data_IF_768087376791
#
_entry.id   IF_768087376791
#
_cell.length_a   1.000
_cell.length_b   1.000
_cell.length_c   1.000
_cell.angle_alpha   90.00
_cell.angle_beta   90.00
_cell.angle_gamma   90.00
#
_symmetry.space_group_name_H-M   'P 1'
#
loop_
_entity.id
_entity.type
_entity.pdbx_description
1 polymer ?
#
# COMPACT_ATOMS: atom_id res chain seq x y z
N UNK A 1 14.26 -4.32 18.16
CA UNK A 1 13.55 -4.59 19.33
C UNK A 1 12.59 -5.42 19.15
N UNK A 2 12.45 -6.68 19.70
CA UNK A 2 11.53 -7.68 19.96
C UNK A 2 10.26 -6.98 19.96
N UNK A 3 9.33 -7.40 19.75
CA UNK A 3 7.89 -7.26 19.28
C UNK A 3 6.93 -7.47 20.10
N UNK A 4 6.99 -7.77 20.86
CA UNK A 4 6.06 -8.35 22.25
C UNK A 4 4.47 -8.29 21.85
N UNK A 5 3.99 -7.34 21.36
CA UNK A 5 2.69 -7.21 21.50
C UNK A 5 2.24 -7.59 20.13
N UNK A 6 3.13 -7.12 18.78
CA UNK A 6 2.40 -8.20 17.58
C UNK A 6 2.62 -9.70 17.85
N UNK A 7 3.14 -10.40 18.26
CA UNK A 7 2.66 -11.81 18.39
C UNK A 7 1.37 -11.98 18.85
N UNK A 8 1.16 -11.88 19.86
CA UNK A 8 0.03 -11.25 20.48
C UNK A 8 -1.67 -10.88 19.61
N UNK A 9 -1.34 -10.23 18.76
CA UNK A 9 -2.00 -9.61 17.75
C UNK A 9 -2.12 -10.64 16.43
N UNK A 10 -0.74 -10.79 16.63
CA UNK A 10 -0.94 -11.98 14.69
C UNK A 10 -1.53 -13.16 15.14
N UNK A 11 -1.63 -13.99 17.12
CA UNK A 11 -2.23 -14.88 16.93
C UNK A 11 -3.67 -14.89 17.09
N UNK A 12 -4.32 -13.60 17.46
CA UNK A 12 -5.72 -13.66 17.05
C UNK A 12 -5.78 -12.79 15.32
N UNK A 13 -5.57 -12.43 14.96
CA UNK A 13 -5.19 -11.62 13.53
C UNK A 13 -5.29 -12.71 12.14
N UNK A 14 -4.31 -13.78 12.45
CA UNK A 14 -3.74 -14.74 10.82
C UNK A 14 -4.67 -16.01 11.49
N UNK A 15 -5.45 -16.78 10.48
CA UNK A 15 -5.72 -18.08 11.16
C UNK A 15 -4.75 -18.75 11.08
N UNK A 16 -3.49 -18.53 11.51
CA UNK A 16 -2.58 -19.33 11.76
C UNK A 16 -0.94 -19.10 12.40
N UNK A 17 -0.09 -20.02 12.24
CA UNK A 17 1.15 -19.87 13.00
C UNK A 17 1.91 -18.36 12.75
N UNK A 18 2.34 -17.23 13.65
CA UNK A 18 3.16 -16.68 13.23
C UNK A 18 4.67 -17.06 13.23
N UNK A 19 5.19 -16.77 11.90
CA UNK A 19 6.50 -16.97 11.53
C UNK A 19 7.78 -16.40 12.17
N UNK A 20 8.38 -17.34 12.28
CA UNK A 20 9.80 -16.42 12.39
C UNK A 20 10.48 -15.66 11.27
N UNK A 21 11.28 -14.73 11.02
CA UNK A 21 11.24 -14.12 9.47
C UNK A 21 13.26 -13.46 9.93
N UNK A 22 13.26 -13.28 8.49
CA UNK A 22 14.88 -12.88 8.47
C UNK A 22 14.48 -11.61 7.40
N UNK A 23 15.03 -10.71 7.45
CA UNK A 23 15.24 -9.36 6.68
C UNK A 23 16.65 -9.75 6.22
N UNK A 24 16.97 -9.00 5.02
CA UNK A 24 17.52 -9.34 3.85
C UNK A 24 17.88 -8.42 4.04
N UNK A 25 19.51 -8.09 3.39
CA UNK A 25 19.97 -7.18 3.41
C UNK A 25 19.49 -5.79 1.79
N UNK A 26 19.64 -4.43 1.76
CA UNK A 26 18.81 -3.62 0.74
C UNK A 26 19.47 -4.09 -0.89
N UNK A 27 18.81 -4.49 -1.27
CA UNK A 27 19.09 -4.67 -2.66
C UNK A 27 18.92 -3.23 -3.84
N UNK A 28 19.65 -2.86 -4.69
CA UNK A 28 18.97 -2.19 -5.67
C UNK A 28 18.87 -2.50 -6.96
N UNK A 29 17.51 -2.45 -7.17
CA UNK A 29 17.40 -3.06 -8.37
C UNK A 29 17.25 -1.88 -9.61
N UNK A 30 17.90 -1.75 -11.01
CA UNK A 30 17.90 -1.21 -11.67
C UNK A 30 17.22 -1.56 -12.83
N UNK A 31 16.65 -0.52 -13.71
CA UNK A 31 15.87 -0.56 -14.85
C UNK A 31 16.09 0.62 -15.49
N UNK A 32 15.74 0.22 -17.25
CA UNK A 32 15.29 1.64 -17.68
C UNK A 32 13.79 1.95 -17.75
N UNK A 33 13.63 3.00 -17.60
CA UNK A 33 12.07 3.42 -17.07
C UNK A 33 11.41 3.26 -18.17
N UNK A 34 10.30 3.17 -18.76
CA UNK A 34 9.65 2.68 -20.18
C UNK A 34 9.16 4.09 -21.02
N UNK A 35 8.45 5.15 -20.00
CA UNK A 35 8.22 6.44 -20.58
C UNK A 35 9.24 7.35 -21.10
N UNK A 36 10.35 7.09 -20.25
CA UNK A 36 11.58 8.02 -19.78
C UNK A 36 12.39 7.69 -21.25
N UNK A 37 12.35 6.28 -20.86
CA UNK A 37 14.17 5.91 -21.84
C UNK A 37 15.13 5.99 -20.77
N UNK A 38 15.22 6.59 -19.17
CA UNK A 38 16.41 6.65 -18.52
C UNK A 38 16.46 5.75 -17.70
N UNK A 39 17.58 5.32 -17.43
CA UNK A 39 18.29 4.12 -16.03
C UNK A 39 17.62 5.03 -14.96
N UNK A 40 16.92 4.01 -14.14
CA UNK A 40 16.44 4.37 -12.74
C UNK A 40 17.01 2.91 -12.08
N UNK A 41 17.13 3.73 -10.68
CA UNK A 41 17.94 2.66 -9.11
C UNK A 41 16.57 3.20 -8.29
N UNK A 42 16.18 2.08 -7.66
CA UNK A 42 15.60 1.50 -6.43
C UNK A 42 16.14 1.17 -5.89
N UNK A 43 15.43 1.06 -4.47
CA UNK A 43 16.19 0.12 -3.57
C UNK A 43 15.03 -1.03 -3.16
N UNK A 44 15.26 -2.01 -2.77
CA UNK A 44 14.30 -3.23 -2.01
C UNK A 44 14.72 -3.87 -1.23
N UNK A 45 13.87 -4.02 0.06
CA UNK A 45 13.84 -5.36 0.94
C UNK A 45 12.95 -5.96 1.31
N UNK A 46 13.86 -7.18 0.91
CA UNK A 46 13.11 -8.82 1.17
C UNK A 46 13.18 -9.37 2.64
N UNK A 47 11.22 -9.30 3.22
CA UNK A 47 11.26 -10.33 4.42
C UNK A 47 11.02 -11.30 4.17
N UNK A 48 12.08 -12.28 5.07
CA UNK A 48 11.78 -14.05 4.53
C UNK A 48 10.85 -14.54 5.75
N UNK A 49 9.80 -15.33 5.64
CA UNK A 49 9.60 -15.93 6.65
C UNK A 49 10.27 -17.75 6.59
N UNK A 50 10.87 -17.58 7.82
CA UNK A 50 12.06 -18.54 7.92
C UNK A 50 10.55 -20.02 7.86
N UNK A 51 11.69 -21.68 7.73
CA UNK A 51 10.70 -22.42 8.10
C UNK A 51 9.77 -23.14 7.06
N UNK A 52 9.09 -22.31 5.95
CA UNK A 52 8.19 -22.67 5.60
C UNK A 52 8.53 -23.63 4.16
N UNK A 53 7.67 -24.94 3.79
CA UNK A 53 7.76 -25.44 2.83
C UNK A 53 7.45 -25.06 1.31
N UNK A 54 8.23 -24.55 0.22
CA UNK A 54 8.19 -24.20 -1.03
C UNK A 54 7.65 -22.55 -0.78
N UNK A 55 7.02 -22.93 -2.18
CA UNK A 55 7.02 -21.22 -2.48
C UNK A 55 5.97 -20.45 -1.48
N UNK A 56 6.11 -19.48 -1.64
CA UNK A 56 5.22 -18.46 -0.10
C UNK A 56 4.42 -17.82 -0.58
N UNK A 57 3.00 -16.77 -1.11
CA UNK A 57 2.83 -16.04 -1.37
C UNK A 57 3.45 -14.79 -0.70
N UNK A 58 3.24 -13.38 -1.85
CA UNK A 58 4.28 -11.89 -1.55
C UNK A 58 3.36 -11.50 -1.05
N UNK A 59 3.88 -10.23 -0.13
CA UNK A 59 3.31 -8.66 -0.69
C UNK A 59 4.17 -7.51 -0.72
N UNK A 60 3.75 -6.94 -2.03
CA UNK A 60 4.57 -6.04 -1.87
C UNK A 60 4.60 -4.26 -1.79
N UNK A 61 5.16 -3.70 -0.51
CA UNK A 61 4.58 -2.53 -0.06
C UNK A 61 4.92 -1.39 -0.26
N UNK A 62 4.57 -0.12 -1.11
CA UNK A 62 4.89 0.88 -1.08
C UNK A 62 4.74 2.17 -0.34
N UNK A 63 5.70 3.18 -0.18
CA UNK A 63 5.36 3.85 1.27
C UNK A 63 4.80 5.14 0.50
N UNK A 64 4.37 6.33 1.29
CA UNK A 64 3.47 7.63 0.91
C UNK A 64 4.84 8.59 0.52
N UNK A 65 4.11 9.75 0.54
CA UNK A 65 4.83 10.81 0.50
C UNK A 65 5.45 11.18 -1.15
N UNK A 66 5.69 12.65 -1.47
CA UNK A 66 5.69 12.90 -2.92
C UNK A 66 7.60 13.00 -2.79
N UNK A 67 8.42 13.68 -2.50
CA UNK A 67 9.59 13.63 -2.33
C UNK A 67 10.62 12.33 -2.18
N UNK A 68 9.80 11.08 -2.03
CA UNK A 68 11.13 9.93 -2.61
C UNK A 68 10.92 9.26 -0.49
N UNK A 69 11.62 7.81 -0.46
CA UNK A 69 11.71 7.42 0.88
C UNK A 69 12.66 6.87 0.45
N UNK A 70 12.88 5.75 1.66
CA UNK A 70 13.79 4.60 1.65
C UNK A 70 12.78 3.33 1.88
N UNK A 71 13.15 1.72 1.77
CA UNK A 71 12.11 0.45 1.82
C UNK A 71 12.18 0.42 3.31
N UNK A 72 12.62 1.08 4.41
CA UNK A 72 12.35 1.52 6.00
C UNK A 72 10.88 2.04 5.97
N UNK A 73 10.56 2.88 5.48
CA UNK A 73 9.33 3.54 5.11
C UNK A 73 8.07 3.27 5.08
N UNK A 74 7.83 1.73 5.12
CA UNK A 74 6.92 0.95 5.43
C UNK A 74 6.91 -0.66 6.44
N UNK A 75 8.66 -0.13 7.20
CA UNK A 75 9.50 -1.84 7.58
C UNK A 75 8.10 -2.34 8.60
N UNK A 76 6.84 -1.51 9.56
CA UNK A 76 6.09 -2.37 10.46
C UNK A 76 4.81 -3.21 9.26
N UNK A 77 4.87 -2.53 7.92
CA UNK A 77 3.91 -3.27 7.46
C UNK A 77 4.53 -4.69 6.34
N UNK A 78 5.89 -4.41 6.43
CA UNK A 78 6.64 -5.48 6.10
C UNK A 78 6.89 -6.57 7.04
N UNK A 79 6.91 -5.98 8.44
CA UNK A 79 7.28 -7.01 9.44
C UNK A 79 6.32 -7.84 9.63
N UNK A 80 4.71 -7.02 9.73
CA UNK A 80 3.56 -7.52 9.73
C UNK A 80 3.13 -8.75 8.65
N UNK A 81 3.18 -8.28 7.71
CA UNK A 81 3.18 -9.20 7.12
C UNK A 81 4.07 -10.51 6.75
N UNK A 82 5.24 -10.51 6.98
CA UNK A 82 6.21 -11.46 6.97
C UNK A 82 6.06 -12.55 8.52
N UNK A 83 5.66 -11.58 9.14
CA UNK A 83 5.26 -12.79 10.81
C UNK A 83 4.03 -13.47 10.38
N UNK A 84 2.66 -13.10 9.34
CA UNK A 84 1.75 -13.24 8.84
C UNK A 84 2.26 -14.43 7.46
N UNK A 85 3.64 -15.12 7.57
CA UNK A 85 4.19 -16.08 6.87
C UNK A 85 3.90 -15.98 5.11
N UNK A 86 3.86 -14.28 4.63
CA UNK A 86 4.03 -14.23 3.53
C UNK A 86 5.66 -13.68 3.10
N UNK A 87 5.91 -13.88 2.14
CA UNK A 87 7.01 -12.87 1.50
C UNK A 87 6.92 -11.63 1.26
N UNK A 88 7.32 -10.84 2.10
CA UNK A 88 6.89 -9.30 2.30
C UNK A 88 8.05 -8.50 1.81
N UNK A 89 8.12 -7.38 1.09
CA UNK A 89 8.83 -6.40 0.19
C UNK A 89 8.37 -5.13 0.50
N UNK A 90 9.55 -4.04 0.68
CA UNK A 90 8.96 -2.57 0.54
C UNK A 90 10.07 -2.29 -0.75
N UNK A 91 9.67 -1.04 -1.51
CA UNK A 91 10.43 -0.18 -2.10
C UNK A 91 10.65 0.85 -1.70
N UNK A 92 11.73 1.05 -2.10
CA UNK A 92 12.36 2.78 -1.78
C UNK A 92 12.28 3.31 -2.69
N UNK A 93 11.71 4.19 -3.04
CA UNK A 93 10.52 5.02 -4.38
C UNK A 93 11.84 6.28 -3.89
N UNK A 94 12.99 6.80 -4.58
CA UNK A 94 13.61 8.13 -4.78
C UNK A 94 12.69 8.75 -5.74
N UNK A 95 13.33 9.71 -5.55
CA UNK A 95 12.83 11.23 -6.35
C UNK A 95 13.63 11.16 -7.67
N UNK A 96 12.55 11.21 -8.55
CA UNK A 96 13.36 11.08 -10.21
C UNK A 96 14.77 12.09 -9.84
N UNK A 97 15.53 11.80 -10.47
CA UNK A 97 16.57 12.58 -11.10
C UNK A 97 16.33 13.52 -12.17
N UNK A 98 17.31 14.57 -12.46
CA UNK A 98 16.80 15.72 -13.23
C UNK A 98 16.47 15.19 -14.86
N UNK A 99 17.25 14.31 -15.16
CA UNK A 99 17.07 13.76 -16.29
C UNK A 99 15.79 13.27 -16.75
N UNK A 100 15.50 12.12 -15.38
CA UNK A 100 14.22 11.31 -15.40
C UNK A 100 12.73 12.67 -15.02
N UNK A 101 13.29 13.42 -14.36
CA UNK A 101 11.74 14.42 -13.59
C UNK A 101 11.85 15.00 -14.67
N UNK A 102 12.74 15.82 -16.02
CA UNK A 102 12.41 16.55 -17.09
C UNK A 102 11.78 15.92 -17.72
N UNK A 103 12.13 14.62 -18.33
CA UNK A 103 10.94 13.21 -19.10
C UNK A 103 9.66 13.29 -18.45
N UNK A 104 9.76 13.37 -17.33
CA UNK A 104 7.97 12.33 -16.98
C UNK A 104 7.20 13.92 -16.99
N UNK A 105 7.91 15.30 -16.49
CA UNK A 105 7.37 16.67 -16.35
C UNK A 105 6.77 16.50 -17.99
N UNK A 106 7.35 16.44 -18.86
CA UNK A 106 7.03 16.75 -19.99
C UNK A 106 6.06 15.93 -20.98
N UNK A 107 6.41 14.52 -20.06
CA UNK A 107 5.08 13.34 -20.49
C UNK A 107 3.69 13.96 -20.09
N UNK A 108 3.93 14.52 -19.18
CA UNK A 108 2.54 14.73 -18.07
C UNK A 108 2.14 16.17 -19.40
N UNK A 109 2.96 16.56 -20.03
CA UNK A 109 2.66 18.04 -20.78
C UNK A 109 2.62 18.75 -20.05
N UNK A 110 3.65 19.20 -19.27
CA UNK A 110 4.20 20.07 -18.26
C UNK A 110 5.46 21.07 -18.91
N UNK A 111 5.73 21.84 -17.92
CA UNK A 111 7.12 22.86 -18.27
C UNK A 111 7.91 22.33 -17.09
N UNK A 112 9.24 21.97 -17.45
CA UNK A 112 10.48 21.82 -16.68
C UNK A 112 11.21 22.73 -16.57
N UNK A 113 11.84 23.35 -15.84
CA UNK A 113 11.46 23.12 -13.83
C UNK A 113 10.31 23.50 -13.49
N UNK A 114 9.67 24.76 -14.25
CA UNK A 114 8.82 25.55 -13.85
C UNK A 114 7.88 24.89 -12.91
N UNK A 115 7.26 23.69 -13.70
CA UNK A 115 6.31 23.11 -13.36
C UNK A 115 5.95 21.84 -11.98
N UNK A 116 7.13 21.20 -12.44
CA UNK A 116 7.83 19.86 -11.71
C UNK A 116 9.06 19.70 -11.35
N UNK A 117 9.91 21.09 -11.11
CA UNK A 117 10.85 20.73 -10.26
C UNK A 117 11.17 20.60 -8.75
N UNK A 118 11.92 20.22 -8.38
CA UNK A 118 12.03 19.70 -6.99
C UNK A 118 11.21 20.56 -5.98
N UNK A 119 11.50 21.57 -5.86
CA UNK A 119 10.93 23.11 -5.19
C UNK A 119 9.45 22.84 -5.12
N UNK A 120 8.91 22.24 -6.69
CA UNK A 120 7.39 21.81 -6.84
C UNK A 120 6.74 20.50 -5.98
N UNK A 121 7.74 19.56 -5.89
CA UNK A 121 6.90 18.27 -5.24
C UNK A 121 5.75 17.96 -4.35
N UNK A 122 5.35 18.79 -3.51
CA UNK A 122 4.01 19.41 -3.36
C UNK A 122 2.83 19.42 -3.83
N UNK A 123 3.35 19.87 -5.20
CA UNK A 123 2.43 20.57 -6.26
C UNK A 123 1.84 19.47 -7.27
N UNK A 124 3.34 19.11 -7.83
CA UNK A 124 2.90 18.24 -9.07
C UNK A 124 3.86 16.81 -8.73
N UNK A 125 3.14 15.30 -8.13
CA UNK A 125 3.96 14.42 -7.46
C UNK A 125 4.53 13.82 -8.33
N UNK A 126 5.30 13.88 -9.00
CA UNK A 126 6.17 13.18 -10.38
C UNK A 126 6.01 11.61 -9.87
N UNK A 127 6.69 11.85 -9.01
CA UNK A 127 6.80 10.18 -8.05
C UNK A 127 5.56 9.45 -8.37
N UNK A 128 4.46 9.97 -8.29
CA UNK A 128 3.36 9.29 -8.40
C UNK A 128 3.44 8.41 -9.75
N UNK A 129 3.92 8.90 -10.79
CA UNK A 129 4.04 8.87 -11.72
C UNK A 129 5.37 7.47 -12.34
N UNK A 130 6.22 7.53 -11.43
CA UNK A 130 7.04 6.70 -11.27
C UNK A 130 6.99 5.29 -10.91
N UNK A 131 6.13 5.55 -9.92
CA UNK A 131 5.82 3.82 -8.49
C UNK A 131 5.41 3.08 -9.45
N UNK A 132 4.12 3.05 -10.54
CA UNK A 132 3.99 2.11 -10.86
C UNK A 132 5.19 0.75 -12.13
N UNK A 133 6.20 1.98 -12.20
CA UNK A 133 7.09 1.18 -12.84
C UNK A 133 8.68 0.70 -11.90
N UNK A 134 8.72 1.65 -10.93
CA UNK A 134 9.47 1.00 -9.74
C UNK A 134 8.44 -0.78 -9.24
N UNK A 135 7.54 -0.52 -9.16
CA UNK A 135 6.39 -1.90 -8.40
C UNK A 135 6.77 -2.71 -10.31
N UNK A 136 6.78 -2.33 -11.03
CA UNK A 136 7.16 -3.40 -12.06
C UNK A 136 8.31 -4.28 -11.90
N UNK A 137 9.54 -3.34 -11.87
CA UNK A 137 10.62 -3.70 -11.64
C UNK A 137 11.11 -4.39 -10.10
N UNK A 138 10.32 -3.97 -9.73
CA UNK A 138 10.59 -4.69 -8.19
C UNK A 138 9.70 -6.06 -8.62
N UNK A 139 8.77 -6.45 -8.99
CA UNK A 139 8.10 -7.92 -9.54
C UNK A 139 8.84 -8.67 -10.52
N UNK A 140 9.57 -7.86 -11.35
CA UNK A 140 10.50 -8.69 -11.87
C UNK A 140 11.57 -8.82 -11.42
N UNK A 141 12.61 -8.23 -10.22
CA UNK A 141 13.17 -8.93 -8.96
C UNK A 141 12.70 -9.89 -8.67
N UNK A 142 11.65 -9.96 -7.84
CA UNK A 142 11.42 -10.95 -7.16
C UNK A 142 10.94 -12.07 -8.07
N UNK A 143 10.53 -12.10 -9.03
CA UNK A 143 10.07 -13.11 -9.89
C UNK A 143 11.51 -13.88 -10.76
N UNK A 144 12.32 -13.35 -10.48
CA UNK A 144 13.98 -13.57 -11.43
C UNK A 144 14.72 -14.30 -10.04
N UNK A 145 14.83 -13.28 -9.01
CA UNK A 145 16.32 -13.70 -7.81
C UNK A 145 15.20 -14.29 -7.01
N UNK A 146 13.85 -14.55 -6.88
CA UNK A 146 13.00 -14.89 -5.70
C UNK A 146 12.49 -16.37 -6.15
N UNK A 147 12.74 -16.85 -7.48
CA UNK A 147 11.69 -17.66 -8.58
C UNK A 147 11.50 -18.94 -7.78
N UNK A 148 12.35 -19.36 -6.79
CA UNK A 148 12.26 -20.72 -5.88
C UNK A 148 11.40 -20.37 -4.41
N UNK A 149 11.29 -18.92 -4.14
CA UNK A 149 10.40 -18.47 -2.91
C UNK A 149 9.31 -18.09 -2.97
N UNK A 150 9.16 -17.57 -4.18
CA UNK A 150 7.71 -16.48 -4.72
C UNK A 150 7.02 -17.47 -5.46
N UNK A 151 5.70 -17.85 -5.03
CA UNK A 151 4.40 -17.95 -6.06
C UNK A 151 3.78 -16.77 -6.74
N UNK A 152 4.14 -16.96 -8.04
CA UNK A 152 3.62 -16.01 -8.99
C UNK A 152 2.15 -15.38 -8.78
N UNK A 153 1.63 -16.76 -8.83
CA UNK A 153 0.27 -16.93 -8.75
C UNK A 153 -0.67 -16.29 -7.38
N UNK A 154 0.70 -16.20 -6.58
CA UNK A 154 0.16 -15.24 -5.55
C UNK A 154 0.63 -14.06 -4.66
N UNK A 155 0.37 -13.02 -5.02
CA UNK A 155 1.38 -11.76 -4.92
C UNK A 155 -0.18 -10.77 -5.16
N UNK A 156 -0.35 -9.95 -3.46
CA UNK A 156 -0.54 -8.83 -3.50
C UNK A 156 0.33 -7.58 -3.43
N UNK A 157 -0.13 -6.12 -3.47
CA UNK A 157 0.28 -5.16 -3.49
C UNK A 157 -0.28 -3.88 -2.64
N UNK A 158 0.24 -3.72 -1.81
CA UNK A 158 0.01 -3.21 -0.70
C UNK A 158 0.51 -1.56 -0.63
N UNK A 159 -0.20 -0.31 -0.22
CA UNK A 159 0.50 1.03 0.29
C UNK A 159 0.11 2.11 1.00
N UNK A 160 0.52 3.10 1.64
CA UNK A 160 -0.32 3.96 2.05
C UNK A 160 0.00 5.34 1.46
N UNK A 161 -1.14 5.91 1.59
CA UNK A 161 -0.71 7.46 1.01
C UNK A 161 -0.90 7.40 -0.18
N UNK A 162 0.22 8.05 -0.98
CA UNK A 162 0.76 8.01 -2.23
C UNK A 162 0.89 6.40 -2.99
N UNK A 163 1.59 6.03 -2.07
CA UNK A 163 1.70 4.43 -2.33
C UNK A 163 0.33 3.55 -2.01
N UNK A 164 -0.71 3.82 -1.88
CA UNK A 164 -2.14 3.10 -1.77
C UNK A 164 -2.69 4.32 -2.92
N UNK A 165 -2.17 5.21 -3.62
CA UNK A 165 -2.70 6.04 -5.10
C UNK A 165 -1.48 4.50 -6.01
N UNK A 166 -0.80 4.19 -5.70
CA UNK A 166 0.41 3.35 -6.69
C UNK A 166 -0.44 1.80 -6.74
N UNK A 167 -0.98 1.53 -5.47
CA UNK A 167 -1.34 0.51 -5.53
C UNK A 167 -2.67 0.02 -6.19
N UNK A 168 -3.20 1.00 -6.23
CA UNK A 168 -5.18 1.42 -6.84
C UNK A 168 -4.16 1.52 -8.85
N UNK A 169 -3.42 1.97 -8.71
CA UNK A 169 -3.22 2.53 -10.01
C UNK A 169 -2.74 0.55 -11.01
N UNK A 170 -1.55 0.10 -9.82
CA UNK A 170 -1.81 -1.37 -10.39
C UNK A 170 -2.98 -2.31 -10.66
N UNK A 171 -3.56 -1.74 -9.53
CA UNK A 171 -4.91 -2.50 -9.52
C UNK A 171 -5.98 -2.01 -10.66
N UNK A 172 -5.39 -1.04 -11.99
CA UNK A 172 -6.85 -0.19 -12.78
C UNK A 172 -7.03 0.76 -12.74
N UNK A 173 -6.78 1.32 -11.50
CA UNK A 173 -7.11 2.47 -11.35
C UNK A 173 -6.63 3.84 -12.92
N UNK A 174 -7.41 4.60 -13.46
CA UNK A 174 -6.87 5.18 -13.90
C UNK A 174 -6.55 7.46 -13.59
N UNK A 175 -5.45 7.61 -14.25
CA UNK A 175 -5.46 8.99 -14.10
C UNK A 175 -4.95 9.84 -15.09
N UNK A 176 -5.76 11.03 -14.85
CA UNK A 176 -5.53 12.31 -15.91
C UNK A 176 -4.41 12.85 -15.39
N UNK A 177 -2.99 13.05 -16.44
CA UNK A 177 -2.79 14.07 -16.93
C UNK A 177 -2.42 15.09 -17.30
N UNK A 178 -3.25 16.21 -17.40
CA UNK A 178 -3.57 17.25 -18.14
C UNK A 178 -4.54 16.79 -19.43
N UNK A 179 -4.30 16.89 -20.06
CA UNK A 179 -5.90 16.20 -21.69
C UNK A 179 -5.58 14.81 -21.26
N UNK A 180 -4.46 13.94 -20.88
CA UNK A 180 -4.44 12.54 -20.94
C UNK A 180 -4.93 11.78 -19.76
N UNK A 181 -5.47 10.45 -20.25
CA UNK A 181 -6.25 9.55 -19.42
C UNK A 181 -5.51 8.13 -19.31
N UNK A 182 -4.94 7.89 -18.57
CA UNK A 182 -3.68 7.00 -18.39
C UNK A 182 -3.93 5.43 -17.51
N UNK A 183 -3.74 4.41 -17.56
CA UNK A 183 -3.32 3.17 -17.17
C UNK A 183 -2.51 2.28 -16.84
N UNK A 184 -2.31 1.95 -15.59
CA UNK A 184 -1.24 1.53 -15.41
C UNK A 184 -1.09 0.26 -14.54
N UNK A 185 -1.62 -0.33 -14.88
CA UNK A 185 -2.46 -2.21 -14.56
C UNK A 185 -1.18 -2.79 -15.17
N UNK A 186 -1.05 -3.29 -13.56
CA UNK A 186 0.01 -4.60 -13.67
C UNK A 186 -0.94 -6.02 -13.36
N UNK A 187 -0.52 -6.94 -14.63
CA UNK A 187 -1.61 -8.33 -14.58
C UNK A 187 -1.06 -9.53 -13.12
N UNK A 188 0.02 -9.33 -12.90
CA UNK A 188 0.84 -10.18 -12.05
C UNK A 188 -0.26 -9.97 -10.18
N UNK A 189 -0.12 -9.35 -9.59
CA UNK A 189 -0.86 -9.12 -8.77
C UNK A 189 -2.21 -9.46 -8.51
N UNK A 190 -3.01 -10.04 -7.27
CA UNK A 190 -4.16 -10.81 -7.41
C UNK A 190 -4.97 -9.82 -6.29
N UNK A 191 -4.43 -9.30 -5.60
CA UNK A 191 -5.46 -8.68 -4.53
C UNK A 191 -4.54 -6.92 -4.35
N UNK A 192 -5.51 -6.20 -3.97
CA UNK A 192 -5.00 -4.90 -3.44
C UNK A 192 -5.02 -4.58 -2.25
N UNK A 193 -3.93 -3.54 -1.40
CA UNK A 193 -4.54 -3.06 -0.20
C UNK A 193 -3.97 -1.67 -0.64
N UNK A 194 -5.13 -0.82 0.09
CA UNK A 194 -5.01 0.72 -0.13
C UNK A 194 -5.27 1.76 1.08
N UNK A 195 -3.95 2.05 1.74
CA UNK A 195 -4.40 2.65 2.86
C UNK A 195 -4.26 3.54 2.94
N UNK A 196 -5.53 4.86 3.18
CA UNK A 196 -5.45 6.32 3.00
C UNK A 196 -5.33 6.94 1.55
N UNK A 197 -6.04 6.52 0.74
CA UNK A 197 -5.96 6.68 -0.73
C UNK A 197 -6.81 8.02 -0.81
N UNK A 198 -5.80 8.33 -2.50
CA UNK A 198 -6.56 9.60 -2.67
C UNK A 198 -7.64 9.87 -4.10
N UNK A 199 -8.68 10.61 -3.31
CA UNK A 199 -10.25 10.32 -3.62
C UNK A 199 -9.93 11.38 -4.50
N UNK A 200 -11.60 10.85 -5.67
CA UNK A 200 -11.66 11.64 -6.53
C UNK A 200 -11.38 13.04 -6.75
N UNK A 201 -10.50 13.89 -7.27
CA UNK A 201 -9.62 15.55 -7.23
C UNK A 201 -8.52 15.85 -6.80
N UNK A 202 -8.09 14.61 -5.81
CA UNK A 202 -6.94 14.57 -6.01
C UNK A 202 -5.28 13.95 -6.95
N UNK A 203 -4.72 14.30 -6.81
CA UNK A 203 -3.56 13.42 -7.69
C UNK A 203 -3.80 12.79 -9.37
N UNK A 204 -4.82 13.12 -9.95
CA UNK A 204 -5.48 13.16 -11.34
C UNK A 204 -6.42 12.13 -10.90
N UNK A 205 -7.29 11.58 -10.01
CA UNK A 205 -8.08 10.94 -9.37
C UNK A 205 -9.48 11.71 -10.12
N UNK A 206 -10.04 10.80 -10.82
CA UNK A 206 -11.45 11.88 -11.17
C UNK A 206 -12.93 10.60 -11.35
N UNK A 207 -13.66 11.14 -11.20
CA UNK A 207 -15.28 10.06 -11.28
C UNK A 207 -15.17 9.01 -12.71
N UNK A 208 -14.62 7.98 -12.30
CA UNK A 208 -14.66 6.69 -12.88
C UNK A 208 -13.29 6.25 -13.09
N UNK A 209 -12.42 7.01 -12.22
CA UNK A 209 -11.22 6.77 -11.83
C UNK A 209 -10.85 4.73 -11.95
N UNK A 210 -12.15 4.42 -11.30
CA UNK A 210 -11.79 2.69 -10.71
C UNK A 210 -12.89 1.89 -11.05
N UNK A 211 -13.11 2.30 -12.40
CA UNK A 211 -14.06 1.70 -13.24
C UNK A 211 -13.05 0.16 -14.09
N UNK A 212 -11.64 0.28 -14.01
CA UNK A 212 -11.05 -0.73 -14.40
C UNK A 212 -10.62 -1.52 -13.58
N UNK A 213 -11.11 -2.01 -11.95
CA UNK A 213 -10.66 -2.25 -11.13
C UNK A 213 -11.64 -3.54 -11.37
N UNK A 214 -11.12 -4.43 -11.65
CA UNK A 214 -11.93 -6.24 -11.19
C UNK A 214 -11.45 -7.28 -10.06
N UNK A 215 -10.79 -6.54 -9.24
CA UNK A 215 -9.68 -7.54 -8.50
C UNK A 215 -9.96 -7.19 -7.23
N UNK A 216 -9.91 -8.35 -5.75
CA UNK A 216 -9.91 -7.81 -4.53
C UNK A 216 -9.56 -6.48 -4.08
N UNK A 217 -9.97 -5.28 -3.45
CA UNK A 217 -9.04 -4.41 -2.89
C UNK A 217 -9.80 -4.45 -1.44
N UNK A 218 -8.72 -4.01 -0.80
CA UNK A 218 -8.90 -3.55 0.93
C UNK A 218 -8.87 -2.07 1.01
N UNK A 219 -9.88 -1.39 1.04
CA UNK A 219 -9.58 0.14 1.50
C UNK A 219 -9.25 0.69 2.98
N UNK A 220 -8.31 0.86 3.45
CA UNK A 220 -8.70 1.47 4.89
C UNK A 220 -8.13 2.83 5.30
N UNK A 221 -9.03 3.71 5.98
CA UNK A 221 -9.49 5.27 6.76
C UNK A 221 -9.86 4.77 7.44
N UNK A 222 -10.05 6.01 8.34
CA UNK A 222 -11.41 6.61 10.13
C UNK A 222 -11.03 8.03 9.77
N UNK A 223 -11.90 8.34 11.18
CA UNK A 223 -12.34 9.48 11.37
C UNK A 223 -10.95 10.29 11.38
N UNK A 224 -10.44 10.00 11.87
CA UNK A 224 -8.93 11.13 12.42
C UNK A 224 -8.19 11.21 10.79
N UNK A 225 -8.70 10.94 9.44
CA UNK A 225 -7.58 10.56 8.60
C UNK A 225 -7.45 11.49 7.73
N UNK A 226 -6.89 12.98 8.09
CA UNK A 226 -6.83 14.13 7.53
C UNK A 226 -5.29 14.47 6.87
N UNK A 227 -5.29 14.98 5.36
CA UNK A 227 -4.15 15.42 5.11
C UNK A 227 -4.55 16.10 3.76
N UNK A 228 -3.49 16.90 3.63
CA UNK A 228 -3.11 17.82 2.57
C UNK A 228 -4.88 18.19 1.51
N UNK A 229 -5.61 18.59 2.54
CA UNK A 229 -6.46 18.92 2.13
C UNK A 229 -8.06 18.15 1.86
N UNK A 230 -7.61 16.69 2.02
CA UNK A 230 -8.38 15.36 1.76
C UNK A 230 -8.52 15.10 3.34
N UNK A 231 -9.88 14.66 3.57
CA UNK A 231 -10.69 14.28 4.41
C UNK A 231 -10.98 12.62 4.69
N UNK A 232 -11.53 11.94 5.49
CA UNK A 232 -11.80 10.81 5.87
C UNK A 232 -12.64 10.45 4.61
N UNK A 233 -13.88 10.83 4.11
CA UNK A 233 -14.92 11.36 3.73
C UNK A 233 -14.39 10.91 2.20
N UNK A 234 -13.49 11.52 1.47
CA UNK A 234 -12.48 11.40 0.46
C UNK A 234 -12.25 10.02 0.50
N UNK A 235 -12.10 9.49 0.95
CA UNK A 235 -11.09 8.42 0.88
C UNK A 235 -11.75 7.41 1.25
N UNK A 236 -13.08 7.50 2.02
CA UNK A 236 -14.30 6.43 1.25
C UNK A 236 -15.12 6.37 0.25
N UNK A 237 -14.83 7.56 -0.45
CA UNK A 237 -15.31 8.20 -1.85
C UNK A 237 -14.53 6.98 -2.80
N UNK A 238 -13.40 6.83 -2.34
CA UNK A 238 -12.43 5.87 -3.20
C UNK A 238 -13.22 4.19 -3.10
N UNK A 239 -13.59 3.95 -2.18
CA UNK A 239 -14.87 2.32 -1.52
C UNK A 239 -15.89 2.76 -2.39
N UNK A 240 -16.39 3.57 -2.17
CA UNK A 240 -18.25 3.58 -2.42
C UNK A 240 -17.75 3.79 -4.30
N UNK A 241 -16.94 4.33 -5.09
CA UNK A 241 -16.49 3.98 -6.33
C UNK A 241 -16.00 2.97 -7.19
N UNK A 242 -15.50 1.99 -6.03
CA UNK A 242 -15.24 0.53 -6.75
C UNK A 242 -16.47 0.06 -7.05
N UNK A 243 -16.47 -0.69 -7.97
CA UNK A 243 -17.52 -1.24 -9.01
C UNK A 243 -16.90 -2.88 -9.00
N UNK A 244 -15.72 -3.22 -8.70
CA UNK A 244 -15.62 -4.39 -8.82
C UNK A 244 -15.68 -5.89 -7.80
N UNK A 245 -15.52 -6.77 -7.92
CA UNK A 245 -16.40 -7.93 -6.48
C UNK A 245 -15.28 -7.49 -5.69
N UNK A 246 -15.75 -8.36 -4.32
CA UNK A 246 -15.12 -8.20 -3.33
C UNK A 246 -13.74 -7.14 -2.91
N UNK A 247 -14.87 -5.81 -2.52
CA UNK A 247 -14.60 -4.85 -2.50
C UNK A 247 -14.53 -4.03 -0.83
N UNK A 248 -13.95 -4.11 -0.25
CA UNK A 248 -13.88 -3.90 1.51
C UNK A 248 -13.29 -2.50 1.47
N UNK A 249 -14.16 -2.05 3.05
CA UNK A 249 -13.53 -0.86 3.49
C UNK A 249 -13.65 -1.34 5.20
N UNK A 250 -12.36 -1.26 5.37
CA UNK A 250 -12.14 -0.88 6.85
C UNK A 250 -12.21 0.80 7.64
N UNK A 251 -12.96 0.89 7.83
CA UNK A 251 -13.09 2.44 8.57
C UNK A 251 -12.73 2.27 10.11
N UNK A 252 -11.64 3.23 10.68
CA UNK A 252 -12.07 3.67 12.19
C UNK A 252 -12.78 4.38 12.77
N UNK A 253 -13.71 4.19 13.13
CA UNK A 253 -14.44 5.36 13.87
C UNK A 253 -14.29 6.07 14.80
N UNK A 254 -12.56 6.13 14.78
CA UNK A 254 -12.20 7.00 16.27
C UNK A 254 -10.80 7.63 15.71
N UNK A 255 -11.48 9.40 15.97
CA UNK A 255 -10.43 10.45 15.66
C UNK A 255 -8.78 9.80 16.00
N UNK A 256 -8.61 9.44 16.91
CA UNK A 256 -6.85 8.76 17.54
C UNK A 256 -6.28 8.18 16.19
N UNK A 257 -6.93 7.91 14.60
CA UNK A 257 -6.53 7.46 13.26
C UNK A 257 -6.10 8.75 12.44
N UNK A 258 -5.01 9.19 12.56
CA UNK A 258 -4.56 9.90 11.89
C UNK A 258 -3.50 9.64 10.13
N UNK A 259 -4.23 10.73 9.72
CA UNK A 259 -3.22 9.64 8.08
C UNK A 259 -2.33 9.61 8.15
N UNK A 260 -1.38 9.95 9.13
CA UNK A 260 -0.12 8.88 9.29
C UNK A 260 0.59 7.37 10.03
N UNK A 261 -0.86 7.07 10.53
CA UNK A 261 -1.62 5.98 11.25
C UNK A 261 -1.53 4.34 10.35
N UNK A 262 -1.97 4.71 9.06
CA UNK A 262 -2.49 4.19 7.72
C UNK A 262 -1.23 3.28 7.56
N UNK A 263 0.23 4.18 7.84
CA UNK A 263 1.70 3.68 7.00
C UNK A 263 2.03 2.51 8.55
N UNK A 264 1.20 2.34 9.41
CA UNK A 264 1.67 1.34 10.23
C UNK A 264 2.80 1.42 11.45
N UNK A 265 3.39 2.99 11.15
CA UNK A 265 4.70 3.04 11.85
C UNK A 265 4.16 3.65 13.27
N UNK A 266 5.23 3.00 14.13
CA UNK A 266 4.55 3.10 15.72
C UNK A 266 5.18 4.81 16.05
N UNK A 267 6.69 5.14 15.33
CA UNK A 267 6.95 6.62 15.49
C UNK A 267 5.94 7.43 14.99
N UNK A 268 4.73 6.98 14.13
CA UNK A 268 4.27 8.24 13.65
C UNK A 268 2.94 8.00 14.73
N UNK A 269 3.02 7.80 15.62
CA UNK A 269 2.24 7.55 16.72
C UNK A 269 2.22 9.18 17.34
N UNK A 270 2.22 10.39 16.34
CA UNK A 270 1.63 11.61 17.45
C UNK A 270 0.69 12.63 15.81
N UNK A 271 -0.20 12.90 16.57
CA UNK A 271 -1.02 13.72 15.96
C UNK A 271 -0.06 15.62 15.91
N UNK A 272 -0.51 15.77 14.56
CA UNK A 272 -0.81 17.51 14.30
C UNK A 272 -0.99 18.25 15.56
N UNK A 273 -0.94 17.83 16.73
CA UNK A 273 -1.31 18.67 17.89
C UNK A 273 -0.99 18.04 19.39
N UNK A 274 -0.09 17.18 19.43
CA UNK A 274 0.51 15.57 20.61
C UNK A 274 0.37 14.52 20.30
N UNK A 275 1.31 14.03 21.38
CA UNK A 275 0.62 12.72 21.15
C UNK A 275 -0.98 11.89 21.36
N UNK A 276 -0.73 11.27 20.77
CA UNK A 276 -1.89 9.90 20.70
C UNK A 276 -2.06 9.11 21.98
N UNK A 277 -2.01 8.37 22.79
CA UNK A 277 -2.39 7.48 23.74
C UNK A 277 -1.81 6.39 23.50
N UNK A 278 -0.36 5.87 24.05
CA UNK A 278 0.09 4.57 23.62
C UNK A 278 -0.99 3.27 23.03
N UNK A 279 -1.62 3.08 23.84
CA UNK A 279 -2.66 2.32 23.66
C UNK A 279 -3.93 2.40 22.49
N UNK A 280 -4.01 3.67 22.63
CA UNK A 280 -5.05 3.96 21.23
C UNK A 280 -4.03 3.77 19.76
N UNK A 281 -2.91 3.71 19.82
CA UNK A 281 -1.78 3.56 18.85
C UNK A 281 -1.76 2.30 18.59
N UNK A 282 -1.75 1.33 19.48
CA UNK A 282 -1.56 -0.14 19.69
C UNK A 282 -2.78 -0.70 19.16
N UNK A 283 -3.98 -0.20 19.42
CA UNK A 283 -5.08 -0.67 19.13
C UNK A 283 -5.51 -0.80 17.46
N UNK A 284 -5.19 0.90 17.22
CA UNK A 284 -5.38 0.77 15.60
C UNK A 284 -4.50 -0.14 14.68
N UNK A 285 -3.35 -0.12 14.98
CA UNK A 285 -2.21 -1.10 14.25
C UNK A 285 -2.52 -2.27 14.81
N UNK A 286 -2.93 -2.88 15.46
CA UNK A 286 -3.78 -3.96 15.66
C UNK A 286 -4.80 -4.35 14.51
N UNK A 287 -6.00 -3.26 14.51
CA UNK A 287 -6.97 -3.70 13.52
C UNK A 287 -6.62 -3.75 12.21
N UNK A 288 -5.86 -2.85 12.00
CA UNK A 288 -5.21 -2.80 10.58
C UNK A 288 -4.74 -3.70 9.85
N UNK A 289 -3.60 -4.51 10.71
CA UNK A 289 -2.86 -5.48 10.58
C UNK A 289 -3.75 -7.18 10.39
N UNK A 290 -4.67 -6.62 11.44
CA UNK A 290 -5.89 -8.29 11.30
C UNK A 290 -6.68 -8.22 9.85
N UNK A 291 -7.16 -6.82 9.78
CA UNK A 291 -8.02 -6.90 8.11
C UNK A 291 -6.65 -7.34 7.14
N UNK A 292 -5.99 -6.70 7.29
CA UNK A 292 -4.71 -6.77 6.06
C UNK A 292 -4.13 -8.38 6.29
N UNK A 293 -4.04 -9.09 6.90
CA UNK A 293 -3.82 -10.55 7.15
C UNK A 293 -5.24 -11.37 6.66
N UNK A 294 -6.67 -11.47 7.46
CA UNK A 294 -7.51 -11.59 6.95
C UNK A 294 -7.64 -11.46 5.58
N UNK A 295 -7.71 -10.21 4.45
CA UNK A 295 -7.61 -10.33 3.65
C UNK A 295 -6.71 -10.91 2.09
N UNK A 296 -5.54 -10.71 3.06
CA UNK A 296 -4.77 -11.49 2.44
C UNK A 296 -4.52 -13.15 2.35
N UNK A 297 -5.30 -13.44 3.17
CA UNK A 297 -5.55 -14.81 3.86
C UNK A 297 -6.58 -15.22 2.93
N UNK A 298 -7.72 -14.57 2.54
CA UNK A 298 -8.81 -15.06 1.70
C UNK A 298 -8.20 -14.94 0.28
N UNK A 299 -7.46 -14.33 -0.70
CA UNK A 299 -6.96 -14.26 -1.36
C UNK A 299 -6.17 -14.34 -2.38
N UNK A 300 -5.21 -14.72 -1.03
CA UNK A 300 -3.50 -15.54 -1.56
C UNK A 300 -3.67 -16.65 -0.81
N UNK A 301 -4.60 -17.50 -0.07
CA UNK A 301 -4.48 -18.65 0.45
C UNK A 301 -5.91 -18.67 -0.12
N UNK A 302 -6.57 -18.51 0.42
CA UNK A 302 -7.99 -19.40 -0.15
C UNK A 302 -8.99 -19.47 1.08
N UNK A 303 -8.82 -18.61 2.22
CA UNK A 303 -8.92 -18.94 3.35
C UNK A 303 -10.84 -18.53 2.80
N UNK A 304 -12.29 -19.00 3.20
CA UNK A 304 -13.21 -19.13 3.41
C UNK A 304 -13.83 -18.71 4.63
N UNK A 305 -13.12 -18.67 5.74
CA UNK A 305 -13.05 -18.20 6.96
C UNK A 305 -12.88 -16.94 6.96
N UNK A 306 -11.86 -16.34 6.32
CA UNK A 306 -11.38 -15.10 6.19
C UNK A 306 -12.32 -14.42 5.23
N UNK A 307 -13.01 -14.70 4.13
CA UNK A 307 -13.52 -14.06 3.33
C UNK A 307 -15.21 -13.81 4.16
N UNK A 308 -15.20 -14.77 4.85
CA UNK A 308 -16.59 -14.57 5.61
C UNK A 308 -16.22 -13.18 6.36
N UNK A 309 -15.60 -13.64 7.52
CA UNK A 309 -14.89 -12.24 8.27
C UNK A 309 -14.88 -11.03 7.72
N UNK A 310 -14.51 -11.10 6.29
CA UNK A 310 -14.53 -9.71 5.89
C UNK A 310 -15.74 -9.00 5.16
N UNK A 311 -16.69 -10.23 5.01
CA UNK A 311 -17.76 -9.93 4.02
C UNK A 311 -19.47 -9.67 5.37
N UNK A 312 -18.34 -9.94 6.57
CA UNK A 312 -20.16 -10.05 7.72
C UNK A 312 -19.50 -8.67 8.57
N UNK A 313 -18.85 -8.17 8.61
CA UNK A 313 -18.29 -7.13 9.49
C UNK A 313 -17.20 -7.76 11.05
N UNK A 314 -16.49 -8.29 10.37
CA UNK A 314 -16.30 -8.87 11.48
C UNK A 314 -15.25 -8.36 12.46
N UNK A 315 -14.31 -6.82 11.69
CA UNK A 315 -13.66 -6.01 12.30
C UNK A 315 -14.98 -5.43 13.94
N UNK A 316 -16.32 -4.93 13.11
CA UNK A 316 -16.92 -4.58 14.14
C UNK A 316 -17.75 -5.65 15.15
N UNK A 317 -17.83 -6.29 14.77
CA UNK A 317 -17.77 -7.45 15.89
C UNK A 317 -16.92 -7.58 16.83
N UNK A 318 -15.40 -8.17 16.77
CA UNK A 318 -14.17 -7.68 17.90
C UNK A 318 -13.96 -6.89 18.49
N UNK A 319 -14.30 -5.58 17.93
CA UNK A 319 -13.45 -4.25 18.17
C UNK A 319 -15.20 -3.00 18.97
N UNK A 320 -16.44 -3.83 19.31
CA UNK A 320 -17.56 -3.34 19.67
C UNK A 320 -17.72 -2.18 18.70
N UNK A 321 -17.88 -1.89 17.38
CA UNK A 321 -18.13 -1.27 16.35
C UNK A 321 -16.63 0.04 16.17
N UNK A 322 -15.91 0.50 17.24
CA UNK A 322 -14.71 1.29 16.83
C UNK A 322 -14.37 1.05 15.57
N UNK A 323 -13.59 0.15 15.04
CA UNK A 323 -13.44 -0.13 13.85
C UNK A 323 -14.61 -1.18 13.31
N UNK A 324 -14.78 -0.89 11.50
CA UNK A 324 -15.85 -1.78 11.23
C UNK A 324 -15.58 -2.47 9.45
N UNK A 325 -15.72 -3.24 9.47
CA UNK A 325 -15.81 -3.58 8.05
C UNK A 325 -16.71 -3.73 7.04
N UNK A 326 -17.04 -2.78 6.00
CA UNK A 326 -17.69 -2.86 4.90
C UNK A 326 -17.39 -3.72 3.75
N UNK A 327 -18.21 -4.44 3.26
CA UNK A 327 -18.00 -5.03 2.05
C UNK A 327 -18.80 -4.98 0.56
N UNK A 328 -18.79 -4.62 -0.16
CA UNK A 328 -20.13 -5.08 -1.66
C UNK A 328 -19.20 -5.64 -2.55
#
# INVERSE_FOLDING_TARGET
MRWPLLALILAQAAAGAVCETKVHPVTKVEYRHPLTGVERTIEVVVEEPLGADGKLPAVVWMHGGAGGGTPESLAEWRGVTAQGCYLSVTIGHAWPEPAQAEKLCRWMGRAFPDDCGEAKQGQVKLLNLARPFDLRATLDYLLLEWAERVNPQKIAVGGHSAGAGAALMAAGAARRYEERVETFADPRPRAFLAFSPQGPGSDGVFAGSFDGIDRPVLIGTGAGDTTGGEQAEDRVAVFDELGGPDQYLLYVEDESAPHGRFGLGRARCVSGGGPVADEDCDRVIEWLSTAALRFLDAYLRGSDEARTWLQGDGMGKETGRVARMRAK
#
